data_IF_322745845863
#
_entry.id   IF_322745845863
#
_cell.length_a   1.000
_cell.length_b   1.000
_cell.length_c   1.000
_cell.angle_alpha   90.00
_cell.angle_beta   90.00
_cell.angle_gamma   90.00
#
_symmetry.space_group_name_H-M   'P 1'
#
loop_
_entity.id
_entity.type
_entity.pdbx_description
1 polymer ?
#
# COMPACT_ATOMS: atom_id res chain seq x y z
N UNK A 1 16.47 14.41 7.10
CA UNK A 1 15.27 14.51 6.90
C UNK A 1 14.83 13.04 7.22
N UNK A 2 13.65 13.10 8.39
CA UNK A 2 12.67 11.90 8.42
C UNK A 2 11.83 12.12 7.96
N UNK A 3 11.90 10.92 6.48
CA UNK A 3 10.81 10.56 5.80
C UNK A 3 9.76 9.85 6.68
N UNK A 4 8.28 10.42 6.49
CA UNK A 4 7.13 9.91 7.26
C UNK A 4 6.35 9.47 6.45
N UNK A 5 5.68 8.53 6.82
CA UNK A 5 4.32 8.07 5.46
C UNK A 5 3.91 8.92 4.53
N UNK A 6 4.18 8.32 3.58
CA UNK A 6 3.76 9.54 1.92
C UNK A 6 2.96 8.45 1.63
N UNK A 7 1.95 9.10 1.33
CA UNK A 7 1.25 8.28 0.08
C UNK A 7 1.03 9.52 -1.48
N UNK A 8 1.24 8.78 -2.29
CA UNK A 8 1.25 9.25 -3.55
C UNK A 8 -0.01 8.90 -4.65
N UNK A 9 -0.43 10.35 -4.92
CA UNK A 9 -1.08 9.98 -5.83
C UNK A 9 -0.74 10.23 -7.46
N UNK A 10 -0.70 9.17 -8.05
CA UNK A 10 -0.27 8.63 -9.62
C UNK A 10 -1.53 8.66 -10.25
N UNK A 11 -2.49 8.93 -9.89
CA UNK A 11 -3.92 8.63 -10.91
C UNK A 11 -4.69 9.72 -11.55
N UNK A 12 -4.38 9.54 -13.07
CA UNK A 12 -4.99 10.67 -14.17
C UNK A 12 -6.80 10.51 -14.34
N UNK A 13 -7.20 9.18 -14.25
CA UNK A 13 -8.47 9.28 -14.66
C UNK A 13 -9.71 9.14 -13.47
N UNK A 14 -11.00 9.77 -13.28
CA UNK A 14 -11.79 9.71 -12.42
C UNK A 14 -12.12 8.35 -11.58
N UNK A 15 -11.82 7.15 -12.59
CA UNK A 15 -11.80 5.82 -11.78
C UNK A 15 -10.72 5.98 -10.83
N UNK A 16 -9.35 6.26 -10.88
CA UNK A 16 -8.15 5.93 -10.53
C UNK A 16 -8.26 6.93 -9.23
N UNK A 17 -8.67 8.25 -9.35
CA UNK A 17 -8.66 9.44 -8.52
C UNK A 17 -9.94 8.86 -7.56
N UNK A 18 -10.97 8.37 -8.01
CA UNK A 18 -12.27 7.95 -6.77
C UNK A 18 -11.60 6.77 -6.00
N UNK A 19 -10.99 6.04 -6.62
CA UNK A 19 -10.51 4.65 -5.82
C UNK A 19 -8.95 5.39 -4.80
N UNK A 20 -8.39 6.44 -4.86
CA UNK A 20 -7.00 7.02 -4.44
C UNK A 20 -8.32 7.87 -3.39
N UNK A 21 -9.13 8.50 -3.55
CA UNK A 21 -9.51 9.45 -2.66
C UNK A 21 -10.04 8.30 -1.19
N UNK A 22 -10.91 7.30 -2.27
CA UNK A 22 -11.32 6.33 -1.04
C UNK A 22 -10.45 5.64 -0.07
N UNK A 23 -9.16 5.11 -0.74
CA UNK A 23 -8.08 4.18 0.03
C UNK A 23 -7.96 5.21 1.15
N UNK A 24 -7.29 6.67 0.58
CA UNK A 24 -6.51 7.81 1.64
C UNK A 24 -7.35 7.99 2.35
N UNK A 25 -8.81 8.22 2.31
CA UNK A 25 -9.71 8.31 3.47
C UNK A 25 -9.92 7.42 4.56
N UNK A 26 -9.62 6.10 3.98
CA UNK A 26 -10.36 4.77 4.85
C UNK A 26 -8.47 4.65 5.66
N UNK A 27 -7.33 4.81 4.92
CA UNK A 27 -5.96 4.43 5.28
C UNK A 27 -5.83 5.04 6.52
N UNK A 28 -5.17 3.99 7.99
CA UNK A 28 -4.91 4.24 9.13
C UNK A 28 -3.26 3.37 9.01
N UNK A 29 -2.47 3.18 9.24
CA UNK A 29 -1.17 2.62 9.29
C UNK A 29 -1.44 1.79 10.87
N UNK A 30 -1.69 0.86 10.15
CA UNK A 30 -1.74 -0.25 11.68
C UNK A 30 -0.26 -0.40 13.02
N UNK A 31 0.75 0.04 12.24
CA UNK A 31 2.10 -0.60 13.02
C UNK A 31 3.02 0.76 13.21
N UNK A 32 3.93 0.38 13.72
CA UNK A 32 5.48 1.55 14.52
C UNK A 32 5.91 2.54 13.44
N UNK A 33 5.98 1.81 12.08
CA UNK A 33 6.67 1.54 10.95
C UNK A 33 6.30 3.25 10.37
N UNK A 34 7.13 4.17 10.13
CA UNK A 34 6.67 5.41 9.93
C UNK A 34 7.68 5.42 8.25
N UNK A 35 8.58 5.24 8.07
CA UNK A 35 9.63 5.29 7.11
C UNK A 35 9.19 4.05 5.59
N UNK A 36 8.01 4.62 5.55
CA UNK A 36 7.75 3.82 4.27
C UNK A 36 6.64 4.33 3.26
N UNK A 37 6.73 4.38 1.90
CA UNK A 37 5.91 4.79 0.84
C UNK A 37 4.48 4.08 0.45
N UNK A 38 3.58 4.63 0.19
CA UNK A 38 2.31 4.19 -0.56
C UNK A 38 1.94 4.90 -2.09
N UNK A 39 2.73 4.14 -3.03
CA UNK A 39 2.09 4.68 -4.49
C UNK A 39 0.89 4.10 -4.93
N UNK A 40 0.09 4.81 -5.22
CA UNK A 40 -1.35 4.57 -6.20
C UNK A 40 -0.98 4.94 -7.61
N UNK A 41 -0.98 3.57 -8.55
CA UNK A 41 -0.55 3.58 -10.01
C UNK A 41 -1.68 3.58 -10.70
N UNK A 42 -1.87 4.10 -11.77
CA UNK A 42 -2.62 4.15 -12.80
C UNK A 42 -2.44 4.04 -14.08
N UNK A 43 -2.98 2.62 -14.92
CA UNK A 43 -2.75 2.78 -16.75
C UNK A 43 -4.02 2.94 -17.00
N UNK A 44 -4.77 3.91 -17.30
CA UNK A 44 -5.73 4.06 -18.66
C UNK A 44 -5.37 2.55 -19.42
N UNK A 45 -7.09 2.30 -20.23
CA UNK A 45 -6.68 0.86 -20.75
C UNK A 45 -8.44 1.76 -21.65
N UNK A 46 -7.62 2.04 -23.07
CA UNK A 46 -9.63 2.86 -23.69
C UNK A 46 -10.26 1.75 -23.89
N UNK A 47 -11.74 1.67 -23.46
CA UNK A 47 -12.41 0.63 -23.82
C UNK A 47 -12.36 -0.56 -22.48
N UNK A 48 -11.88 -0.63 -21.58
CA UNK A 48 -11.33 -1.58 -21.09
C UNK A 48 -12.10 -1.21 -19.27
N UNK A 49 -11.60 0.53 -19.23
CA UNK A 49 -11.84 0.85 -17.86
C UNK A 49 -9.90 1.33 -17.43
N UNK A 50 -9.49 0.96 -16.40
CA UNK A 50 -8.55 1.45 -16.18
C UNK A 50 -7.64 0.09 -15.03
N UNK A 51 -6.31 -0.33 -15.19
CA UNK A 51 -5.44 -0.41 -14.24
C UNK A 51 -5.13 0.28 -12.73
N UNK A 52 -5.46 -0.62 -11.82
CA UNK A 52 -4.74 0.03 -10.44
C UNK A 52 -3.95 -0.78 -9.66
N UNK A 53 -2.78 0.01 -9.42
CA UNK A 53 -1.31 -0.93 -9.48
C UNK A 53 -1.01 -0.08 -7.79
N UNK A 54 -1.09 -0.65 -6.72
CA UNK A 54 -0.62 -0.38 -5.20
C UNK A 54 0.64 -0.47 -5.26
N UNK A 55 1.67 -0.06 -4.50
CA UNK A 55 2.67 -0.03 -4.33
C UNK A 55 3.14 0.07 -2.86
N UNK A 56 3.91 -0.40 -1.84
CA UNK A 56 4.48 -0.03 -0.68
C UNK A 56 6.01 -0.32 -0.70
N UNK A 57 6.99 0.84 -0.75
CA UNK A 57 8.34 0.78 -1.15
C UNK A 57 8.93 0.48 -2.68
N UNK A 58 7.89 0.33 -3.77
CA UNK A 58 8.01 -0.08 -4.98
C UNK A 58 7.68 -1.38 -5.08
N UNK A 59 6.82 -2.42 -3.84
CA UNK A 59 6.73 -3.67 -3.83
C UNK A 59 5.05 -3.76 -4.22
N UNK A 60 5.05 -4.31 -5.35
CA UNK A 60 3.17 -4.15 -5.84
C UNK A 60 2.73 -5.29 -5.07
N UNK A 61 1.84 -4.58 -4.10
CA UNK A 61 0.54 -5.70 -3.48
C UNK A 61 -0.92 -5.57 -4.06
N UNK A 62 -0.90 -5.19 -5.18
CA UNK A 62 -1.97 -5.11 -5.54
C UNK A 62 -1.63 -4.46 -7.37
N UNK A 63 -2.73 -5.52 -8.11
CA UNK A 63 -2.85 -4.71 -9.62
C UNK A 63 -4.08 -5.12 -9.93
N UNK A 64 -4.78 -4.83 -10.09
CA UNK A 64 -6.27 -5.06 -10.51
C UNK A 64 -7.21 -4.26 -12.01
N UNK A 65 -7.55 -4.52 -12.58
CA UNK A 65 -8.77 -4.17 -13.73
C UNK A 65 -9.88 -3.56 -13.01
N UNK A 66 -10.22 -2.32 -13.12
CA UNK A 66 -11.61 -1.43 -12.63
C UNK A 66 -11.94 -0.68 -13.63
N UNK A 67 -13.43 -0.46 -13.85
CA UNK A 67 -14.75 -0.29 -14.56
C UNK A 67 -15.06 0.74 -14.03
N UNK A 68 -15.69 1.98 -14.65
CA UNK A 68 -16.36 3.06 -13.71
C UNK A 68 -17.69 2.84 -13.20
N UNK A 69 -17.52 1.54 -12.07
CA UNK A 69 -18.86 1.49 -11.26
C UNK A 69 -18.28 1.69 -9.47
N UNK A 70 -19.25 2.48 -9.22
CA UNK A 70 -18.81 3.14 -7.55
C UNK A 70 -18.72 2.17 -6.49
N UNK A 71 -19.42 0.71 -6.29
CA UNK A 71 -19.66 0.08 -5.89
C UNK A 71 -18.39 -0.82 -5.89
N UNK A 72 -17.78 -1.47 -7.35
CA UNK A 72 -16.19 -1.83 -7.56
C UNK A 72 -15.50 -0.96 -7.24
N UNK A 73 -15.14 0.15 -6.98
CA UNK A 73 -14.41 0.84 -6.74
C UNK A 73 -14.00 0.98 -5.08
N UNK A 74 -15.54 0.90 -4.05
CA UNK A 74 -15.46 0.45 -2.86
C UNK A 74 -15.03 -0.35 -2.36
N UNK A 75 -15.16 -1.10 -2.94
CA UNK A 75 -14.73 -2.69 -2.50
C UNK A 75 -13.53 -2.58 -2.59
N UNK A 76 -13.36 -2.33 -3.65
CA UNK A 76 -11.74 -2.51 -3.63
C UNK A 76 -10.71 -1.50 -3.31
N UNK A 77 -11.14 -0.56 -2.85
CA UNK A 77 -10.42 0.74 -2.12
C UNK A 77 -10.16 -0.43 -0.29
N UNK A 78 -11.52 -0.53 -0.18
CA UNK A 78 -11.65 -1.42 1.50
C UNK A 78 -10.93 -2.28 1.46
N UNK A 79 -10.69 -3.44 0.20
CA UNK A 79 -9.93 -4.52 0.33
C UNK A 79 -8.48 -4.10 0.67
N UNK A 80 -8.07 -3.08 0.08
CA UNK A 80 -6.50 -2.64 -0.34
C UNK A 80 -6.26 -2.52 0.65
N UNK A 81 -7.25 -0.99 1.66
CA UNK A 81 -6.78 -0.91 2.95
C UNK A 81 -6.29 -1.90 3.91
N UNK A 82 -6.88 -3.08 3.88
CA UNK A 82 -6.72 -4.44 4.70
C UNK A 82 -5.73 -5.22 3.83
N UNK A 83 -5.07 -5.32 3.15
CA UNK A 83 -3.98 -5.58 2.17
C UNK A 83 -2.93 -4.71 2.96
N UNK A 84 -2.88 -3.60 2.64
CA UNK A 84 -1.81 -2.87 2.72
C UNK A 84 -1.29 -3.04 4.40
N UNK A 85 -2.73 -2.65 5.44
CA UNK A 85 -1.99 -3.02 6.55
C UNK A 85 -1.71 -4.61 7.01
N UNK A 86 -1.99 -5.41 5.97
CA UNK A 86 -1.69 -6.89 6.48
C UNK A 86 -0.06 -6.99 6.19
N UNK A 87 0.06 -6.18 5.50
CA UNK A 87 1.47 -6.10 4.67
C UNK A 87 2.69 -5.72 5.14
N UNK A 88 2.07 -4.63 6.07
CA UNK A 88 3.12 -3.86 6.95
C UNK A 88 3.31 -4.40 8.36
N UNK A 89 1.86 -5.07 8.76
CA UNK A 89 2.21 -6.05 9.85
C UNK A 89 3.34 -6.83 9.73
N UNK A 90 3.15 -7.92 8.78
CA UNK A 90 4.13 -8.72 8.11
C UNK A 90 5.29 -8.86 8.58
N UNK A 91 6.00 -7.00 7.73
CA UNK A 91 6.76 -6.99 7.47
C UNK A 91 7.56 -6.29 8.71
N UNK A 92 6.64 -5.71 9.83
CA UNK A 92 7.25 -5.38 11.08
C UNK A 92 7.54 -6.91 12.02
N UNK A 93 7.06 -7.60 11.75
CA UNK A 93 7.09 -9.20 12.47
C UNK A 93 8.62 -9.59 11.91
N UNK A 94 9.08 -9.67 11.00
CA UNK A 94 9.86 -9.80 10.20
C UNK A 94 11.23 -8.70 10.37
N UNK A 95 10.97 -8.00 10.87
CA UNK A 95 11.72 -6.64 11.39
C UNK A 95 12.35 -7.01 12.87
N UNK A 96 11.56 -7.39 13.80
CA UNK A 96 11.57 -7.81 15.28
C UNK A 96 12.37 -9.23 15.11
N UNK A 97 12.34 -9.85 14.35
CA UNK A 97 12.57 -11.26 14.28
C UNK A 97 14.50 -11.11 14.05
N UNK A 98 14.67 -10.27 13.13
CA UNK A 98 16.03 -10.22 12.52
C UNK A 98 16.80 -9.52 13.83
N UNK A 99 16.16 -8.42 14.21
CA UNK A 99 16.60 -7.77 15.04
C UNK A 99 17.00 -8.25 16.58
N UNK A 100 15.88 -9.40 17.11
CA UNK A 100 16.11 -10.44 17.99
C UNK A 100 16.97 -11.93 17.55
N UNK A 101 17.51 -12.01 16.92
CA UNK A 101 18.86 -12.72 16.19
C UNK A 101 19.50 -11.74 16.47
N UNK A 102 20.13 -11.25 15.68
CA UNK A 102 21.30 -10.58 15.88
C UNK A 102 21.67 -9.68 17.19
N UNK A 103 21.11 -9.57 18.18
CA UNK A 103 21.53 -9.69 19.91
C UNK A 103 21.65 -10.86 20.32
N UNK A 104 21.07 -11.94 19.82
CA UNK A 104 21.81 -13.36 20.46
C UNK A 104 23.45 -13.76 20.24
N UNK A 105 23.93 -13.10 18.90
CA UNK A 105 25.24 -13.22 18.63
C UNK A 105 26.39 -12.90 18.69
N UNK A 106 26.40 -12.00 20.10
CA UNK A 106 27.53 -11.39 20.69
C UNK A 106 27.95 -12.53 21.66
N UNK A 107 28.19 -13.58 21.58
CA UNK A 107 29.20 -14.42 22.18
C UNK A 107 30.26 -13.89 22.38
N UNK A 108 30.46 -13.20 23.97
CA UNK A 108 31.86 -13.39 24.38
C UNK A 108 32.79 -14.50 24.03
N UNK A 109 34.01 -13.93 23.17
CA UNK A 109 35.17 -14.64 22.94
C UNK A 109 36.62 -13.83 23.40
#
# INVERSE_FOLDING_TARGET
MEIGEMIFDETITKVGRDFYELFFNSWSNPTQIKDFSISIQEKPMPGMGTQITVLIDDQEILKQFVRPNQEMIEMLAEYTVGLAGQYLLNYQEIQLQLQSDDQSGTGIF
#
